data_IF_286703604070
#
_entry.id   IF_286703604070
#
_cell.length_a   1.000
_cell.length_b   1.000
_cell.length_c   1.000
_cell.angle_alpha   90.00
_cell.angle_beta   90.00
_cell.angle_gamma   90.00
#
_symmetry.space_group_name_H-M   'P 1'
#
loop_
_entity.id
_entity.type
_entity.pdbx_description
1 polymer ?
#
# COMPACT_ATOMS: atom_id res chain seq x y z
N UNK A 1 -8.01 19.09 6.82
CA UNK A 1 -8.67 18.61 5.83
C UNK A 1 -10.01 19.13 6.10
N UNK A 2 -11.50 18.84 7.21
CA UNK A 2 -12.77 19.58 7.12
C UNK A 2 -12.17 21.19 7.39
N UNK A 3 -11.50 21.95 7.94
CA UNK A 3 -11.52 22.92 7.94
C UNK A 3 -11.04 23.32 6.58
N UNK A 4 -10.25 22.75 5.73
CA UNK A 4 -10.09 23.28 4.26
C UNK A 4 -11.31 23.26 3.53
N UNK A 5 -12.17 22.26 3.69
CA UNK A 5 -13.28 22.01 2.27
C UNK A 5 -14.34 22.16 3.08
N UNK A 6 -14.37 22.51 4.01
CA UNK A 6 -15.67 23.20 4.83
C UNK A 6 -16.68 21.68 5.16
N UNK A 7 -17.81 21.55 5.78
CA UNK A 7 -18.53 20.88 6.15
C UNK A 7 -19.13 20.06 5.35
N UNK A 8 -19.78 20.56 4.37
CA UNK A 8 -20.61 19.60 3.58
C UNK A 8 -19.36 18.79 2.55
N UNK A 9 -19.02 19.72 1.58
CA UNK A 9 -18.02 18.88 0.72
C UNK A 9 -16.88 18.07 1.62
N UNK A 10 -16.36 18.53 2.91
CA UNK A 10 -15.66 17.26 3.84
C UNK A 10 -16.82 15.45 3.76
N UNK A 11 -17.63 16.11 4.31
CA UNK A 11 -18.63 14.74 4.29
C UNK A 11 -19.00 13.67 3.18
N UNK A 12 -18.94 14.69 2.02
CA UNK A 12 -19.47 13.87 0.80
C UNK A 12 -18.33 13.77 -0.43
N UNK A 13 -16.63 13.76 1.04
CA UNK A 13 -16.35 13.59 -0.44
C UNK A 13 -15.73 12.05 -0.26
N UNK A 14 -14.59 11.48 -1.68
CA UNK A 14 -13.99 10.64 -1.66
C UNK A 14 -12.51 10.88 -1.19
N UNK A 15 -12.54 9.94 -0.49
CA UNK A 15 -10.98 9.68 -0.01
C UNK A 15 -10.27 8.65 -0.08
N UNK A 16 -9.08 8.86 -0.95
CA UNK A 16 -8.39 7.92 -0.88
C UNK A 16 -6.79 8.15 -0.45
N UNK A 17 -6.83 7.00 0.67
CA UNK A 17 -5.48 6.69 0.89
C UNK A 17 -4.51 5.63 -0.02
N UNK A 18 -3.38 6.19 -0.02
CA UNK A 18 -2.50 5.94 -1.42
C UNK A 18 -1.43 4.56 -0.79
N UNK A 19 -2.13 3.91 0.37
CA UNK A 19 -1.11 3.01 0.62
C UNK A 19 -0.20 2.99 1.61
N UNK A 20 0.92 2.11 1.98
CA UNK A 20 1.82 2.10 2.60
C UNK A 20 1.14 2.39 4.09
N UNK A 21 0.01 1.65 4.71
CA UNK A 21 -0.14 2.12 5.86
C UNK A 21 -0.11 1.49 7.33
N UNK A 22 0.98 0.37 7.16
CA UNK A 22 1.91 -0.54 7.84
C UNK A 22 3.51 -0.12 8.14
N UNK A 23 4.22 -0.60 8.78
CA UNK A 23 5.17 -0.55 8.72
C UNK A 23 6.21 0.59 9.51
N UNK A 24 7.34 0.60 9.34
CA UNK A 24 8.25 2.20 9.86
C UNK A 24 7.68 2.73 11.43
N UNK A 25 6.43 3.06 10.91
CA UNK A 25 5.65 3.42 12.23
C UNK A 25 5.59 3.28 13.38
N UNK A 26 5.32 3.21 14.63
CA UNK A 26 5.02 2.53 15.88
C UNK A 26 4.21 1.96 15.72
N UNK A 27 2.97 3.19 14.78
CA UNK A 27 1.43 2.94 15.85
C UNK A 27 0.82 2.03 14.60
N UNK A 28 1.07 1.01 13.93
CA UNK A 28 0.42 0.62 12.48
C UNK A 28 -1.03 0.08 12.95
N UNK A 29 -1.43 -0.51 14.29
CA UNK A 29 -2.65 -1.17 14.80
C UNK A 29 -3.44 -0.03 14.92
N UNK A 30 -2.72 1.18 15.56
CA UNK A 30 -3.87 2.40 15.43
C UNK A 30 -4.16 3.06 14.41
N UNK A 31 -3.32 2.87 13.15
CA UNK A 31 -3.95 3.54 12.17
C UNK A 31 -5.00 2.57 11.37
N UNK A 32 -5.21 1.21 11.60
CA UNK A 32 -6.15 0.65 11.27
C UNK A 32 -7.34 0.77 12.29
N UNK A 33 -7.07 0.97 13.57
CA UNK A 33 -8.36 1.45 14.17
C UNK A 33 -9.09 2.76 13.74
N UNK A 34 -7.86 3.61 13.53
CA UNK A 34 -8.36 4.76 12.50
C UNK A 34 -9.45 4.80 11.84
N UNK A 35 -8.39 3.58 10.66
CA UNK A 35 -9.20 3.64 9.27
C UNK A 35 -11.09 2.90 9.40
N UNK A 36 -10.77 1.97 10.23
CA UNK A 36 -11.55 1.03 10.63
C UNK A 36 -13.31 1.75 11.02
N UNK A 37 -12.48 3.14 11.72
CA UNK A 37 -13.70 3.77 12.97
C UNK A 37 -14.31 4.63 11.48
N UNK A 38 -13.88 5.07 10.20
CA UNK A 38 -14.02 6.14 9.36
C UNK A 38 -15.15 6.40 9.07
N UNK A 39 -15.53 4.77 8.39
CA UNK A 39 -17.23 4.65 7.85
C UNK A 39 -18.20 5.11 8.92
N UNK A 40 -17.89 4.45 10.70
CA UNK A 40 -18.93 5.10 11.26
C UNK A 40 -18.99 6.45 11.53
N UNK A 41 -18.13 7.17 11.44
CA UNK A 41 -17.53 8.91 11.70
C UNK A 41 -18.31 9.26 10.66
N UNK A 42 -18.04 8.94 9.45
CA UNK A 42 -17.93 9.38 7.85
C UNK A 42 -18.44 8.70 6.86
N UNK A 43 -19.98 9.03 7.77
CA UNK A 43 -20.84 7.59 6.70
C UNK A 43 -21.34 8.09 5.35
N UNK A 44 -20.74 9.57 4.75
CA UNK A 44 -21.03 9.99 3.66
C UNK A 44 -20.06 10.11 2.82
N UNK A 45 -19.06 10.10 3.38
CA UNK A 45 -17.41 9.88 2.72
C UNK A 45 -17.55 8.61 1.75
N UNK A 46 -17.54 8.54 0.67
CA UNK A 46 -16.39 7.56 -0.02
C UNK A 46 -14.89 7.10 0.36
N UNK A 47 -14.38 6.18 1.02
CA UNK A 47 -13.59 6.27 1.51
C UNK A 47 -12.39 4.55 0.90
N UNK A 48 -11.20 4.93 0.33
CA UNK A 48 -10.66 4.05 -0.65
C UNK A 48 -9.51 3.77 -0.21
N UNK A 49 -8.94 2.71 0.01
CA UNK A 49 -7.28 2.18 0.18
C UNK A 49 -6.92 1.49 -0.79
N UNK A 50 -5.65 2.36 -1.00
CA UNK A 50 -5.14 1.39 -1.95
C UNK A 50 -4.32 0.35 -1.31
N UNK A 51 -3.61 -0.58 -1.83
CA UNK A 51 -2.78 -1.29 -1.32
C UNK A 51 -1.14 -1.07 -1.72
N UNK A 52 -0.70 -0.55 -0.62
CA UNK A 52 1.43 -0.48 -0.93
C UNK A 52 1.65 -1.81 -0.69
N UNK A 53 2.94 -1.70 -1.45
CA UNK A 53 3.73 -2.74 -1.16
C UNK A 53 4.31 -3.49 0.14
N UNK A 54 3.50 -2.43 1.33
CA UNK A 54 4.15 -3.09 2.18
C UNK A 54 2.48 -3.70 2.83
N UNK A 55 1.84 -3.00 2.61
CA UNK A 55 0.39 -3.49 3.18
C UNK A 55 -0.27 -5.17 2.39
N UNK A 56 0.32 -4.85 1.17
CA UNK A 56 0.49 -6.26 0.01
C UNK A 56 1.19 -7.18 0.89
N UNK A 57 2.65 -6.78 1.24
CA UNK A 57 3.21 -8.20 1.43
C UNK A 57 3.03 -8.86 3.43
N UNK A 58 2.46 -7.62 4.36
CA UNK A 58 1.50 -7.98 5.82
C UNK A 58 0.49 -8.87 4.88
N UNK A 59 -0.49 -8.27 4.09
CA UNK A 59 -1.54 -9.01 3.87
C UNK A 59 -1.51 -10.93 3.46
N UNK A 60 -0.21 -11.00 2.36
CA UNK A 60 -0.14 -11.99 2.00
C UNK A 60 0.90 -12.91 2.85
N UNK A 61 1.36 -12.23 4.30
CA UNK A 61 1.81 -12.89 5.12
C UNK A 61 0.90 -13.20 6.09
N UNK A 62 -0.24 -12.50 6.03
CA UNK A 62 -1.16 -13.23 7.03
C UNK A 62 -2.48 -14.14 5.60
N UNK A 63 -1.97 -14.40 4.57
CA UNK A 63 -2.66 -14.97 4.31
C UNK A 63 -4.31 -14.78 3.59
N UNK A 64 -4.24 -13.36 3.99
CA UNK A 64 -5.59 -12.34 3.44
C UNK A 64 -6.11 -12.47 1.98
N UNK A 65 -4.63 -12.36 0.95
CA UNK A 65 -5.29 -12.04 -0.20
C UNK A 65 -4.93 -13.18 -0.82
N UNK A 66 -5.90 -13.63 -2.11
CA UNK A 66 -5.31 -14.86 -2.34
C UNK A 66 -4.38 -15.03 -3.32
N UNK A 67 -3.20 -15.38 -3.86
CA UNK A 67 -2.52 -15.96 -5.02
C UNK A 67 -3.23 -16.29 -6.30
N UNK A 68 -2.99 -15.74 -7.52
CA UNK A 68 -3.70 -16.32 -8.47
C UNK A 68 -2.61 -17.12 -9.36
N UNK A 69 -2.79 -17.67 -10.19
CA UNK A 69 -1.70 -18.23 -10.89
C UNK A 69 -0.85 -18.84 -10.85
N UNK A 70 -0.58 -18.97 -9.13
CA UNK A 70 0.73 -20.14 -8.40
C UNK A 70 1.45 -19.04 -7.88
N UNK A 71 2.23 -19.57 -6.79
CA UNK A 71 3.56 -19.06 -5.96
C UNK A 71 4.27 -19.03 -6.83
N UNK A 72 5.40 -17.60 -6.75
CA UNK A 72 6.46 -17.49 -7.59
C UNK A 72 7.49 -18.65 -7.34
N UNK A 73 7.65 -19.66 -8.04
CA UNK A 73 9.21 -20.16 -8.19
C UNK A 73 10.27 -19.66 -7.47
N UNK A 74 10.56 -20.61 -6.05
CA UNK A 74 11.67 -20.49 -5.51
C UNK A 74 12.68 -20.03 -5.86
N UNK A 75 13.26 -20.39 -7.30
CA UNK A 75 14.22 -20.16 -7.80
C UNK A 75 14.44 -19.59 -8.45
N UNK A 76 13.46 -18.54 -9.05
CA UNK A 76 13.64 -16.89 -9.48
C UNK A 76 14.23 -15.55 -9.23
N UNK A 77 13.94 -16.12 -7.85
CA UNK A 77 14.19 -14.54 -6.57
C UNK A 77 15.38 -14.10 -6.55
N UNK A 78 15.48 -13.03 -7.41
CA UNK A 78 16.72 -11.97 -7.70
C UNK A 78 16.63 -11.17 -6.55
N UNK A 79 17.17 -11.43 -5.36
CA UNK A 79 16.75 -9.81 -4.29
C UNK A 79 17.54 -8.95 -5.29
N UNK A 80 16.48 -7.28 -5.09
CA UNK A 80 17.28 -5.81 -5.06
C UNK A 80 17.82 -5.57 -4.42
N UNK A 81 18.37 -5.87 -3.24
CA UNK A 81 19.36 -6.00 -2.31
C UNK A 81 19.79 -6.86 -1.30
N UNK A 82 20.64 -6.49 -0.58
CA UNK A 82 20.88 -7.80 0.82
C UNK A 82 19.77 -7.79 1.41
N UNK A 83 19.20 -8.76 1.54
CA UNK A 83 17.85 -9.50 2.73
C UNK A 83 18.34 -10.53 3.55
N UNK A 84 17.29 -10.53 4.61
CA UNK A 84 17.11 -12.27 5.00
C UNK A 84 17.27 -13.05 4.46
N UNK A 85 17.42 -14.35 4.49
CA UNK A 85 16.80 -15.59 4.28
C UNK A 85 15.14 -15.38 4.25
N UNK A 86 14.54 -15.85 2.90
CA UNK A 86 12.96 -15.42 3.15
C UNK A 86 11.84 -16.39 4.16
N UNK A 87 11.69 -15.81 5.39
CA UNK A 87 10.23 -16.48 6.23
C UNK A 87 9.79 -17.78 5.48
N UNK A 88 10.10 -19.03 6.86
CA UNK A 88 9.39 -20.30 6.60
C UNK A 88 8.76 -20.46 7.75
N UNK A 89 7.58 -21.16 7.82
CA UNK A 89 6.95 -22.02 8.39
C UNK A 89 7.78 -23.61 8.65
N UNK A 90 8.55 -23.44 10.08
CA UNK A 90 8.85 -25.15 10.42
C UNK A 90 7.98 -25.86 11.06
N UNK A 91 6.82 -25.41 11.33
CA UNK A 91 5.52 -26.24 11.49
C UNK A 91 5.55 -27.28 10.42
N UNK A 92 4.64 -28.23 10.57
CA UNK A 92 4.35 -29.42 9.44
C UNK A 92 3.03 -28.89 8.89
N UNK A 93 2.80 -27.73 9.20
CA UNK A 93 1.49 -26.87 8.39
C UNK A 93 2.23 -26.05 6.97
N UNK A 94 3.63 -26.01 6.87
CA UNK A 94 4.46 -25.74 5.77
C UNK A 94 3.63 -24.66 4.96
N UNK A 95 3.11 -23.14 6.20
CA UNK A 95 2.03 -22.25 5.73
C UNK A 95 3.12 -21.38 4.57
N UNK A 96 3.93 -21.52 4.26
CA UNK A 96 5.16 -20.66 3.52
C UNK A 96 5.17 -21.26 2.13
N UNK A 97 4.33 -22.66 1.96
CA UNK A 97 4.15 -23.13 0.65
C UNK A 97 2.68 -22.54 0.23
N UNK A 98 2.78 -21.51 -0.97
CA UNK A 98 1.54 -20.79 -1.21
C UNK A 98 1.42 -19.68 -0.50
N UNK A 99 2.47 -18.59 -0.20
CA UNK A 99 2.62 -17.67 0.22
C UNK A 99 2.67 -17.19 -0.75
N UNK A 100 2.82 -15.52 -0.72
CA UNK A 100 3.56 -14.41 -1.93
C UNK A 100 4.87 -14.44 -1.08
N UNK A 101 5.61 -14.27 -1.93
CA UNK A 101 7.15 -13.82 -2.05
C UNK A 101 7.45 -12.42 -1.06
N UNK A 102 6.54 -11.84 -1.36
CA UNK A 102 6.73 -10.31 -0.86
C UNK A 102 6.13 -10.61 0.66
N UNK A 103 5.35 -11.23 0.95
CA UNK A 103 4.56 -11.99 2.29
C UNK A 103 6.14 -12.55 2.85
N UNK A 104 6.38 -13.11 2.71
CA UNK A 104 7.42 -14.15 2.99
C UNK A 104 8.71 -13.25 3.00
N UNK A 105 9.35 -11.96 2.75
CA UNK A 105 10.50 -11.16 2.89
C UNK A 105 10.02 -10.50 3.82
N UNK A 106 8.47 -10.10 3.86
CA UNK A 106 8.27 -9.05 5.06
C UNK A 106 7.87 -9.84 6.86
N UNK A 107 8.11 -11.00 6.63
CA UNK A 107 7.93 -11.94 7.65
C UNK A 107 9.41 -12.60 7.92
N UNK A 108 10.67 -11.93 7.08
CA UNK A 108 12.13 -12.65 7.52
C UNK A 108 12.60 -11.27 8.57
N UNK A 109 12.76 -12.25 9.57
CA UNK A 109 13.57 -11.96 10.85
C UNK A 109 14.79 -12.65 10.77
N UNK A 110 16.02 -11.89 11.22
CA UNK A 110 17.25 -12.75 12.10
C UNK A 110 16.74 -13.91 13.14
N UNK A 111 17.27 -14.74 13.27
CA UNK A 111 17.11 -15.81 14.31
C UNK A 111 18.37 -15.51 15.66
N UNK A 112 19.23 -14.81 15.19
CA UNK A 112 20.38 -14.51 15.34
C UNK A 112 21.07 -13.07 16.38
N UNK A 113 20.00 -13.02 17.44
CA UNK A 113 19.83 -11.85 18.32
C UNK A 113 19.08 -10.49 17.95
N UNK A 114 18.05 -10.22 19.25
CA UNK A 114 17.37 -8.98 19.40
C UNK A 114 18.00 -7.76 18.77
N UNK A 115 18.63 -7.57 18.04
CA UNK A 115 19.83 -6.12 17.80
C UNK A 115 19.54 -5.50 16.78
N UNK A 116 19.08 -6.24 15.33
CA UNK A 116 18.55 -5.48 14.20
C UNK A 116 17.20 -6.09 13.51
N UNK A 117 15.89 -6.42 14.41
CA UNK A 117 15.07 -6.37 13.79
C UNK A 117 14.13 -5.81 12.35
N UNK A 118 15.04 -5.14 11.45
CA UNK A 118 14.60 -4.32 10.48
C UNK A 118 14.97 -5.19 8.88
N UNK A 119 13.92 -5.60 8.62
CA UNK A 119 13.68 -5.88 7.58
C UNK A 119 13.88 -5.58 6.64
N UNK A 120 13.37 -6.05 5.26
CA UNK A 120 13.37 -5.55 4.05
C UNK A 120 12.17 -4.13 4.37
N UNK A 121 10.85 -4.20 4.86
CA UNK A 121 10.28 -3.96 5.10
C UNK A 121 9.86 -2.93 6.20
N UNK A 122 11.06 -2.87 7.23
CA UNK A 122 10.82 -2.56 8.73
C UNK A 122 9.38 -3.07 9.62
N UNK A 123 9.60 -4.25 9.16
CA UNK A 123 7.84 -4.72 9.99
C UNK A 123 7.94 -4.97 10.99
N UNK A 124 9.00 -5.05 11.93
CA UNK A 124 9.27 -5.39 13.41
C UNK A 124 8.21 -4.33 14.30
N UNK A 125 8.07 -3.28 13.51
CA UNK A 125 7.06 -1.97 14.15
C UNK A 125 5.43 -2.44 14.10
N UNK A 126 4.97 -2.69 12.93
CA UNK A 126 3.77 -3.57 13.03
C UNK A 126 3.63 -4.56 14.33
N UNK A 127 4.75 -6.11 14.06
CA UNK A 127 4.44 -6.71 15.01
C UNK A 127 4.29 -6.36 16.31
N UNK A 128 5.33 -5.44 16.88
CA UNK A 128 5.11 -4.35 17.90
C UNK A 128 3.61 -3.96 18.22
N UNK A 129 3.04 -3.24 17.26
CA UNK A 129 1.80 -2.36 17.64
C UNK A 129 1.22 -3.21 17.97
N UNK A 130 1.16 -4.37 17.48
CA UNK A 130 0.18 -5.63 18.15
C UNK A 130 0.50 -6.21 18.92
N UNK A 131 1.73 -6.22 19.68
CA UNK A 131 2.35 -6.82 20.85
C UNK A 131 2.52 -8.13 20.56
N UNK A 132 2.59 -8.47 18.90
CA UNK A 132 3.50 -9.65 18.51
C UNK A 132 4.36 -10.17 18.33
N UNK A 133 4.73 -11.23 18.85
CA UNK A 133 6.23 -11.44 18.35
C UNK A 133 6.90 -11.55 16.90
N UNK A 134 8.31 -10.79 16.54
CA UNK A 134 8.45 -10.37 15.30
C UNK A 134 8.99 -12.04 14.70
N UNK A 135 8.11 -12.05 13.24
CA UNK A 135 8.58 -13.44 12.24
C UNK A 135 7.46 -14.22 12.94
N UNK A 136 6.94 -14.49 14.49
CA UNK A 136 5.53 -14.98 14.87
C UNK A 136 4.36 -15.08 13.68
N UNK A 137 4.23 -15.46 12.99
CA UNK A 137 2.84 -15.73 11.93
C UNK A 137 1.79 -15.87 12.76
N UNK A 138 1.54 -17.15 13.41
CA UNK A 138 0.41 -17.53 14.21
C UNK A 138 -0.43 -16.54 15.29
N UNK A 139 1.11 -15.85 16.17
CA UNK A 139 0.90 -15.07 17.52
C UNK A 139 0.15 -13.70 16.72
N UNK A 140 0.62 -13.41 15.37
CA UNK A 140 0.22 -12.10 14.65
C UNK A 140 -0.88 -12.32 14.33
N UNK A 141 -1.66 -13.59 13.62
CA UNK A 141 -2.82 -13.84 13.52
C UNK A 141 -4.02 -14.10 14.86
N UNK A 142 -3.16 -14.20 15.66
CA UNK A 142 -4.41 -13.99 16.34
C UNK A 142 -4.69 -12.71 17.54
N UNK A 143 -3.46 -11.79 16.94
CA UNK A 143 -3.58 -10.76 17.43
C UNK A 143 -4.41 -9.57 16.55
N UNK A 144 -4.01 -9.80 15.16
CA UNK A 144 -5.03 -8.26 14.53
C UNK A 144 -6.21 -8.64 14.24
N UNK A 145 -7.09 -7.61 14.74
CA UNK A 145 -8.42 -7.45 15.13
C UNK A 145 -8.85 -8.06 13.72
N UNK A 146 -10.38 -8.64 13.62
CA UNK A 146 -10.86 -8.88 12.25
C UNK A 146 -11.44 -7.69 11.67
N UNK A 147 -11.96 -6.68 12.52
CA UNK A 147 -11.70 -4.99 11.39
C UNK A 147 -10.78 -4.62 10.42
N UNK A 148 -9.34 -5.44 11.20
CA UNK A 148 -8.37 -4.74 9.89
C UNK A 148 -7.93 -5.71 9.62
N UNK A 149 -8.08 -7.00 9.48
CA UNK A 149 -8.10 -8.23 8.46
C UNK A 149 -8.85 -7.82 7.46
N UNK A 150 -10.22 -7.28 7.58
CA UNK A 150 -11.53 -7.17 6.65
C UNK A 150 -10.95 -6.05 5.56
N UNK A 151 -9.66 -4.66 5.98
CA UNK A 151 -9.00 -3.45 5.47
C UNK A 151 -8.35 -4.39 4.78
N UNK A 152 -7.33 -5.21 5.08
CA UNK A 152 -6.53 -5.83 4.32
C UNK A 152 -6.79 -6.80 3.01
N UNK A 153 -8.02 -7.22 3.49
CA UNK A 153 -8.54 -8.13 2.46
C UNK A 153 -8.90 -7.32 1.14
N UNK A 154 -9.57 -6.21 1.72
CA UNK A 154 -10.15 -5.29 0.42
C UNK A 154 -9.51 -4.11 -0.20
N UNK A 155 -8.40 -3.89 0.29
CA UNK A 155 -7.63 -3.54 -0.35
C UNK A 155 -7.52 -2.84 -1.59
N UNK A 156 -7.56 -2.37 -2.33
CA UNK A 156 -7.51 -1.87 -4.07
C UNK A 156 -5.83 -1.93 -4.37
N UNK A 157 -5.92 -2.16 -5.77
CA UNK A 157 -4.19 -2.27 -6.70
C UNK A 157 -4.70 -1.01 -7.55
N UNK A 158 -5.82 -0.30 -8.10
CA UNK A 158 -6.09 0.77 -8.29
C UNK A 158 -7.21 0.87 -8.06
N UNK A 159 -7.43 2.51 -7.72
CA UNK A 159 -8.58 3.20 -7.35
C UNK A 159 -8.94 4.18 -8.81
N UNK A 160 -10.21 4.37 -9.33
CA UNK A 160 -10.61 4.58 -10.61
C UNK A 160 -11.77 5.51 -9.97
N UNK A 161 -11.38 7.37 -10.70
CA UNK A 161 -12.78 8.17 -9.86
C UNK A 161 -12.63 8.88 -11.03
N UNK A 162 -14.57 9.33 -11.63
CA UNK A 162 -14.76 9.94 -12.36
C UNK A 162 -14.71 11.28 -11.90
N UNK A 163 -14.53 12.44 -13.04
CA UNK A 163 -14.95 13.98 -12.24
C UNK A 163 -13.87 14.42 -11.66
N UNK A 164 -12.70 14.16 -11.32
CA UNK A 164 -11.88 14.16 -9.89
C UNK A 164 -11.27 15.72 -10.79
N UNK A 165 -10.98 16.04 -11.51
CA UNK A 165 -10.89 17.60 -12.03
C UNK A 165 -11.87 18.20 -13.04
N UNK A 166 -11.50 19.80 -13.23
CA UNK A 166 -12.08 20.12 -14.49
C UNK A 166 -12.17 19.66 -15.46
N UNK A 167 -13.12 19.43 -16.92
CA UNK A 167 -13.31 18.94 -17.61
C UNK A 167 -13.83 17.69 -18.04
N UNK A 168 -13.67 16.90 -16.72
CA UNK A 168 -14.32 16.01 -16.39
C UNK A 168 -12.84 14.81 -16.51
N UNK A 169 -12.04 15.37 -16.04
CA UNK A 169 -10.60 14.56 -15.99
C UNK A 169 -10.64 13.63 -15.18
N UNK A 170 -10.04 12.20 -15.45
CA UNK A 170 -10.38 11.10 -14.66
C UNK A 170 -9.08 10.57 -13.77
N UNK A 171 -8.92 10.01 -12.45
CA UNK A 171 -8.18 10.11 -11.48
C UNK A 171 -8.52 8.59 -11.54
N UNK A 172 -7.21 7.95 -11.82
CA UNK A 172 -6.38 6.83 -11.65
C UNK A 172 -5.56 7.03 -10.45
N UNK A 173 -6.05 6.49 -9.28
CA UNK A 173 -4.75 6.12 -8.16
C UNK A 173 -4.29 4.98 -8.30
N UNK A 174 -3.12 4.82 -7.41
CA UNK A 174 -1.96 3.22 -7.88
C UNK A 174 -0.88 3.70 -7.35
N UNK A 175 -0.54 3.14 -6.26
CA UNK A 175 0.29 3.19 -5.20
C UNK A 175 1.61 3.42 -5.86
N UNK A 176 2.16 2.92 -6.30
CA UNK A 176 3.74 3.10 -7.36
C UNK A 176 3.34 4.11 -8.27
N UNK A 177 2.95 3.41 -9.51
CA UNK A 177 2.37 4.10 -10.72
C UNK A 177 2.37 3.17 -11.74
N UNK A 178 2.17 3.10 -13.19
CA UNK A 178 2.09 2.33 -14.03
C UNK A 178 3.66 2.44 -14.83
N UNK A 179 4.03 0.86 -14.81
CA UNK A 179 5.31 0.90 -16.21
C UNK A 179 5.29 1.88 -17.05
N UNK A 180 6.32 2.13 -18.07
CA UNK A 180 6.15 2.96 -18.79
C UNK A 180 6.11 2.18 -20.27
N UNK A 181 6.47 1.42 -20.57
CA UNK A 181 6.89 0.01 -21.71
C UNK A 181 6.10 -0.48 -21.61
N UNK A 182 4.68 -0.76 -20.77
CA UNK A 182 3.62 -1.84 -20.74
C UNK A 182 2.59 -1.01 -21.21
N UNK A 183 1.61 -1.45 -21.73
CA UNK A 183 0.41 -0.72 -22.26
C UNK A 183 -0.41 -0.66 -21.28
N UNK A 184 -1.49 0.80 -20.97
CA UNK A 184 -2.34 1.26 -20.06
C UNK A 184 -3.51 0.38 -19.65
N UNK A 185 -3.75 0.02 -21.13
CA UNK A 185 -5.10 -1.21 -20.84
C UNK A 185 -4.66 -2.03 -20.06
N UNK A 186 -3.57 -2.72 -20.34
CA UNK A 186 -3.08 -4.32 -19.84
C UNK A 186 -2.94 -4.35 -18.12
N UNK A 187 -2.07 -3.09 -18.17
CA UNK A 187 -2.17 -2.75 -17.07
C UNK A 187 -3.40 -2.60 -15.93
N UNK A 188 -4.08 -2.03 -16.19
CA UNK A 188 -5.56 -1.53 -15.86
C UNK A 188 -6.35 -2.94 -15.43
N UNK A 189 -6.79 -3.80 -16.57
CA UNK A 189 -7.07 -5.05 -16.21
C UNK A 189 -6.65 -6.09 -15.48
N UNK A 190 -4.85 -5.98 -15.21
CA UNK A 190 -4.37 -6.87 -13.72
C UNK A 190 -4.87 -6.07 -12.93
N UNK A 191 -4.92 -4.64 -12.61
CA UNK A 191 -4.92 -4.03 -11.49
C UNK A 191 -6.39 -4.78 -10.70
N UNK A 192 -7.32 -4.16 -11.73
CA UNK A 192 -8.66 -4.39 -11.70
C UNK A 192 -9.18 -5.61 -10.73
N UNK A 193 -8.37 -6.43 -11.30
CA UNK A 193 -8.53 -8.20 -10.95
C UNK A 193 -7.60 -8.45 -10.06
N UNK A 194 -6.76 -7.34 -9.66
CA UNK A 194 -6.19 -7.67 -8.34
C UNK A 194 -5.29 -8.59 -8.11
N UNK A 195 -4.49 -9.02 -9.58
CA UNK A 195 -3.43 -10.32 -10.27
C UNK A 195 -2.98 -10.06 -9.34
N UNK A 196 -2.12 -11.06 -8.67
CA UNK A 196 -0.91 -11.86 -7.77
C UNK A 196 -0.37 -12.72 -8.10
N UNK A 197 0.31 -12.38 -9.42
CA UNK A 197 0.99 -13.78 -10.19
C UNK A 197 2.62 -13.71 -10.36
N UNK A 198 2.69 -12.33 -10.10
CA UNK A 198 3.91 -12.11 -10.37
C UNK A 198 4.91 -11.60 -9.03
N UNK A 199 6.37 -11.99 -9.02
CA UNK A 199 7.31 -12.09 -7.67
C UNK A 199 7.07 -10.46 -7.58
N UNK A 200 7.37 -9.43 -8.84
CA UNK A 200 7.06 -7.85 -8.24
C UNK A 200 6.12 -7.32 -9.00
N UNK A 201 4.88 -7.16 -8.51
CA UNK A 201 3.60 -6.39 -8.65
C UNK A 201 4.43 -5.08 -8.81
N UNK A 202 5.11 -4.38 -10.10
CA UNK A 202 5.10 -3.25 -10.03
C UNK A 202 4.53 -1.90 -9.98
N UNK A 203 3.31 -2.18 -10.40
CA UNK A 203 2.04 -0.77 -10.22
C UNK A 203 2.33 -0.88 -8.45
N UNK A 204 2.64 -1.36 -7.36
CA UNK A 204 3.03 -1.24 -6.00
C UNK A 204 4.21 -0.74 -5.58
N UNK A 205 5.49 -1.34 -6.53
CA UNK A 205 6.96 -1.20 -5.71
C UNK A 205 8.15 -0.58 -6.75
N UNK A 206 7.28 -0.48 -8.28
CA UNK A 206 8.44 -0.11 -9.12
C UNK A 206 8.66 1.86 -8.32
N UNK A 207 9.99 1.61 -8.96
CA UNK A 207 10.64 3.07 -8.78
C UNK A 207 10.80 3.65 -9.99
N UNK A 208 12.08 4.22 -10.76
CA UNK A 208 12.15 4.53 -12.24
C UNK A 208 11.49 4.23 -12.98
N UNK A 209 10.91 2.85 -13.42
CA UNK A 209 10.17 2.40 -14.67
C UNK A 209 8.50 2.57 -13.97
N UNK A 210 7.88 3.28 -12.88
CA UNK A 210 6.49 3.53 -12.86
C UNK A 210 6.70 5.02 -12.52
N UNK A 211 7.79 5.79 -12.88
CA UNK A 211 7.94 7.55 -12.10
C UNK A 211 7.13 8.18 -12.76
N UNK A 212 7.44 8.60 -14.58
CA UNK A 212 6.33 8.74 -15.07
C UNK A 212 4.93 8.08 -15.70
N UNK A 213 4.38 8.50 -17.22
CA UNK A 213 3.19 8.17 -17.81
C UNK A 213 3.21 7.01 -18.85
N UNK A 214 2.81 5.80 -18.95
CA UNK A 214 2.90 5.13 -20.01
C UNK A 214 2.68 6.09 -20.99
N UNK A 215 2.86 5.84 -22.52
CA UNK A 215 3.16 6.58 -23.59
C UNK A 215 1.39 6.98 -23.96
N UNK A 216 1.06 5.52 -23.77
CA UNK A 216 -0.72 5.13 -24.02
C UNK A 216 -1.47 5.65 -22.96
N UNK A 217 -1.25 6.47 -22.42
CA UNK A 217 -2.10 6.97 -21.07
C UNK A 217 -3.20 8.06 -22.06
N UNK A 218 -4.51 7.67 -21.94
CA UNK A 218 -5.18 8.73 -22.08
C UNK A 218 -5.36 10.19 -21.50
N UNK A 219 -5.63 10.91 -22.78
CA UNK A 219 -5.09 12.37 -22.86
C UNK A 219 -6.09 13.14 -21.20
N UNK A 220 -7.33 12.51 -20.80
CA UNK A 220 -7.81 13.00 -19.60
C UNK A 220 -8.28 12.13 -18.33
N UNK A 221 -6.73 11.07 -18.27
CA UNK A 221 -6.61 10.51 -17.25
C UNK A 221 -5.18 11.65 -16.17
N UNK A 222 -5.23 11.24 -15.33
CA UNK A 222 -4.51 11.80 -14.24
C UNK A 222 -4.16 10.95 -13.34
N UNK A 223 -2.57 10.34 -13.24
CA UNK A 223 -2.18 9.11 -12.33
C UNK A 223 -1.92 9.62 -11.11
N UNK A 224 -2.13 9.32 -10.07
CA UNK A 224 -1.97 9.62 -8.39
C UNK A 224 -1.20 8.56 -7.91
N UNK A 225 0.00 8.81 -7.34
CA UNK A 225 0.67 7.80 -6.34
C UNK A 225 1.19 8.19 -5.03
N UNK A 226 1.68 7.41 -4.20
CA UNK A 226 2.57 7.51 -3.08
C UNK A 226 4.19 7.36 -3.18
N UNK A 227 4.54 6.25 -2.14
CA UNK A 227 5.59 4.97 -2.63
C UNK A 227 7.13 6.07 -2.54
N UNK A 228 6.98 7.32 -3.57
CA UNK A 228 8.31 7.74 -4.00
C UNK A 228 9.26 8.22 -3.00
N UNK A 229 8.59 8.52 -1.94
CA UNK A 229 9.25 9.75 -0.78
C UNK A 229 9.09 10.94 -0.85
N UNK A 230 8.63 11.91 -2.56
CA UNK A 230 8.19 12.82 -2.52
C UNK A 230 6.65 13.42 -3.14
N UNK A 231 6.54 15.04 -2.66
CA UNK A 231 5.48 15.26 -3.06
C UNK A 231 6.14 15.89 -4.52
N UNK A 232 5.24 15.85 -5.29
CA UNK A 232 5.00 16.55 -7.37
C UNK A 232 4.13 16.59 -7.69
N UNK A 233 3.80 17.36 -8.28
CA UNK A 233 2.67 17.83 -8.58
C UNK A 233 2.89 18.14 -10.38
N UNK A 234 3.02 17.29 -11.43
CA UNK A 234 3.05 17.71 -12.93
C UNK A 234 1.59 17.54 -13.18
N UNK A 235 1.53 18.44 -14.25
CA UNK A 235 -0.52 18.32 -15.31
C UNK A 235 -0.96 16.95 -14.72
N UNK A 236 -0.42 15.68 -15.92
CA UNK A 236 -1.26 14.67 -15.57
C UNK A 236 -0.53 13.48 -14.39
N UNK A 237 0.35 13.72 -13.66
CA UNK A 237 0.91 12.78 -12.91
C UNK A 237 1.49 13.43 -11.43
N UNK A 238 0.91 13.14 -10.57
CA UNK A 238 0.78 13.46 -9.08
C UNK A 238 1.23 12.39 -7.89
N UNK A 239 2.30 13.02 -6.97
CA UNK A 239 2.69 11.74 -5.99
C UNK A 239 2.90 12.58 -4.87
N UNK A 240 2.42 11.94 -4.12
CA UNK A 240 1.55 12.64 -2.61
C UNK A 240 2.48 11.76 -1.54
N UNK A 241 3.81 11.70 -1.60
CA UNK A 241 4.52 10.84 -0.32
C UNK A 241 5.80 11.90 0.18
N UNK A 242 5.76 13.12 0.53
CA UNK A 242 6.84 13.63 1.05
C UNK A 242 6.94 13.24 2.29
N UNK A 243 6.02 12.49 3.12
CA UNK A 243 6.59 11.41 4.07
C UNK A 243 8.12 10.66 3.89
N UNK A 244 7.51 9.89 3.06
CA UNK A 244 8.26 8.52 3.45
C UNK A 244 8.67 7.67 4.39
N UNK A 245 7.60 7.70 4.92
CA UNK A 245 7.24 7.27 6.55
C UNK A 245 8.15 7.47 7.49
N UNK A 246 9.11 8.57 7.48
CA UNK A 246 10.16 9.43 8.18
C UNK A 246 9.40 10.28 8.94
N UNK A 247 9.96 10.12 10.13
CA UNK A 247 9.15 10.58 11.50
C UNK A 247 9.00 12.48 11.34
N UNK A 248 10.34 12.75 11.09
CA UNK A 248 11.01 14.36 10.76
C UNK A 248 9.88 14.93 9.67
N UNK A 249 9.73 14.15 8.80
CA UNK A 249 8.60 14.79 7.91
C UNK A 249 6.71 14.45 7.76
N UNK A 250 6.38 15.86 7.63
CA UNK A 250 4.83 15.71 7.44
C UNK A 250 3.74 14.73 6.60
N UNK A 251 2.98 14.16 6.95
CA UNK A 251 1.66 14.10 5.81
C UNK A 251 1.58 14.36 5.06
N UNK A 252 1.26 14.48 3.81
CA UNK A 252 0.64 15.42 3.54
C UNK A 252 -0.66 14.82 2.49
N UNK A 253 -1.52 15.71 1.85
CA UNK A 253 -2.69 15.14 1.28
C UNK A 253 -2.86 16.31 0.24
N UNK A 254 -4.06 16.12 -1.23
CA UNK A 254 -4.00 16.64 -2.01
C UNK A 254 -5.15 16.55 -2.08
N UNK A 255 -6.18 17.74 -2.14
CA UNK A 255 -7.35 18.35 -2.45
C UNK A 255 -7.36 18.59 -3.97
N UNK A 256 -8.62 17.50 -4.69
CA UNK A 256 -8.89 18.04 -6.01
C UNK A 256 -10.45 18.62 -6.03
N UNK A 257 -10.01 19.57 -7.03
CA UNK A 257 -10.05 19.75 -7.78
C UNK A 257 -8.58 20.98 -8.11
N UNK A 258 -8.92 21.86 -6.82
CA UNK A 258 -7.87 22.70 -6.36
C UNK A 258 -5.99 22.49 -6.55
N UNK A 259 -5.68 21.08 -6.59
CA UNK A 259 -4.30 20.80 -6.12
C UNK A 259 -4.07 21.24 -5.00
N UNK A 260 -4.87 21.39 -3.75
CA UNK A 260 -4.43 22.07 -2.97
C UNK A 260 -3.49 21.12 -2.08
N UNK A 261 -2.52 21.04 -1.50
CA UNK A 261 -1.34 20.65 -0.11
C UNK A 261 -1.66 21.15 0.69
N UNK A 262 -2.63 20.17 1.74
CA UNK A 262 -2.58 20.36 2.88
C UNK A 262 -1.79 18.82 3.69
N UNK A 263 -0.82 19.71 5.06
CA UNK A 263 -0.10 19.12 5.68
C UNK A 263 -0.26 18.49 6.91
N UNK A 264 -0.28 17.34 7.99
CA UNK A 264 -0.77 17.32 9.56
C UNK A 264 -0.01 18.23 10.48
N UNK A 265 -0.38 18.68 11.69
CA UNK A 265 0.15 19.47 12.25
C UNK A 265 1.20 18.19 12.75
N UNK A 266 2.37 19.38 12.89
CA UNK A 266 3.37 19.20 13.81
C UNK A 266 3.38 18.16 15.25
#
# INVERSE_FOLDING_TARGET
>A
LKLELGTERFETSTVIFLGDLCDRGPETSGVFNFLSSLKDKHPRQDVRHLAGNHDFAFATFLGLIPITDGAVEEGEFKPRRAEYPLWEDSSSKQAHLGMHLQGRRWGAFSREGFNDGINAFDSHTTFTSYSAAPGDREDLLKKVPVEHKKILESLEFVVEVEDAEEHGKKLVAVHAGLETDCPFDVQMTALRQRRVNQAWVEALQGRANVMNLPEDTPEDVIIASGHHGILEMRDRRIIIDGCGGHRENRLAAVILPERKVVRSSS
#
